data_IF_053039725337
#
_entry.id   IF_053039725337
#
_cell.length_a   1.000
_cell.length_b   1.000
_cell.length_c   1.000
_cell.angle_alpha   90.00
_cell.angle_beta   90.00
_cell.angle_gamma   90.00
#
_symmetry.space_group_name_H-M   'P 1'
#
loop_
_entity.id
_entity.type
_entity.pdbx_description
1 polymer ?
#
# COMPACT_ATOMS: atom_id res chain seq x y z
N UNK A 1 -11.28 6.60 -4.11
CA UNK A 1 -11.16 7.73 -4.21
C UNK A 1 -12.44 8.82 -4.15
N UNK A 2 -12.81 9.63 -3.48
CA UNK A 2 -11.85 10.66 -2.64
C UNK A 2 -11.77 9.85 -1.52
N UNK A 3 -11.44 10.52 -0.84
CA UNK A 3 -10.38 9.91 0.64
C UNK A 3 -11.84 10.62 1.43
N UNK A 4 -13.33 10.08 1.63
CA UNK A 4 -14.39 10.17 2.47
C UNK A 4 -15.14 8.63 2.87
N UNK A 5 -16.19 8.63 3.74
CA UNK A 5 -16.47 7.85 4.30
C UNK A 5 -16.53 6.70 3.78
N UNK A 6 -16.93 6.31 2.36
CA UNK A 6 -16.81 5.50 1.09
C UNK A 6 -15.96 4.72 0.79
N UNK A 7 -14.62 5.37 1.11
CA UNK A 7 -13.35 4.93 0.96
C UNK A 7 -13.39 3.85 1.98
N UNK A 8 -13.34 4.36 3.10
CA UNK A 8 -13.35 3.53 4.41
C UNK A 8 -14.15 2.53 4.69
N UNK A 9 -15.62 2.23 3.92
CA UNK A 9 -16.37 1.39 3.70
C UNK A 9 -15.93 0.73 2.95
N UNK A 10 -15.59 1.57 1.63
CA UNK A 10 -14.65 0.05 0.73
C UNK A 10 -13.79 -0.78 0.89
N UNK A 11 -12.40 0.03 1.59
CA UNK A 11 -11.21 -0.59 2.34
C UNK A 11 -12.06 -1.72 3.34
N UNK A 12 -12.91 -1.53 4.21
CA UNK A 12 -13.48 -2.56 4.99
C UNK A 12 -14.17 -3.96 4.65
N UNK A 13 -15.26 -3.28 3.38
CA UNK A 13 -15.55 -4.55 2.66
C UNK A 13 -14.23 -5.37 2.08
N UNK A 14 -13.71 -4.60 1.23
CA UNK A 14 -12.61 -5.35 0.46
C UNK A 14 -11.93 -6.53 1.34
N UNK A 15 -10.86 -5.82 3.01
CA UNK A 15 -10.54 -6.78 4.10
C UNK A 15 -11.52 -7.37 4.06
N UNK A 16 -12.77 -7.78 4.70
CA UNK A 16 -13.86 -8.52 4.79
C UNK A 16 -14.32 -9.70 3.70
N UNK A 17 -13.61 -9.67 2.30
CA UNK A 17 -13.87 -10.33 1.43
C UNK A 17 -12.69 -10.78 0.69
N UNK A 18 -11.74 -10.90 1.46
CA UNK A 18 -10.30 -11.08 0.90
C UNK A 18 -10.07 -12.49 2.11
N UNK A 19 -10.14 -11.26 3.59
CA UNK A 19 -10.26 -12.09 4.48
C UNK A 19 -11.03 -13.31 5.12
N UNK A 20 -10.32 -14.84 5.52
CA UNK A 20 -11.35 -15.46 5.62
C UNK A 20 -12.01 -15.68 7.51
N UNK A 21 -11.09 -14.64 8.08
CA UNK A 21 -11.84 -14.61 9.22
C UNK A 21 -11.97 -12.71 9.81
N UNK A 22 -12.57 -12.22 11.01
CA UNK A 22 -12.55 -10.78 11.11
C UNK A 22 -11.47 -9.97 10.60
N UNK A 23 -10.37 -10.67 11.11
CA UNK A 23 -8.86 -9.86 11.45
C UNK A 23 -8.91 -9.41 13.02
N UNK A 24 -7.43 -9.24 13.32
CA UNK A 24 -7.44 -8.37 14.57
C UNK A 24 -7.12 -7.09 14.58
N UNK A 25 -7.77 -6.06 15.33
CA UNK A 25 -8.16 -4.88 14.81
C UNK A 25 -6.78 -4.14 15.72
N UNK A 26 -6.06 -3.21 15.17
CA UNK A 26 -5.21 -2.30 15.63
C UNK A 26 -3.92 -3.19 16.43
N UNK A 27 -3.31 -4.21 15.54
CA UNK A 27 -2.08 -5.01 15.68
C UNK A 27 -1.11 -4.23 15.49
N UNK A 28 0.16 -4.21 16.51
CA UNK A 28 1.08 -3.49 15.95
C UNK A 28 1.92 -4.72 15.49
N UNK A 29 2.73 -4.59 14.66
CA UNK A 29 3.29 -5.85 13.67
C UNK A 29 5.22 -5.13 13.97
N UNK A 30 5.89 -6.01 14.73
CA UNK A 30 7.44 -5.66 14.51
C UNK A 30 7.78 -6.45 12.98
N UNK A 31 8.68 -5.37 12.40
CA UNK A 31 8.90 -5.83 11.24
C UNK A 31 10.90 -5.18 11.21
N UNK A 32 11.63 -5.47 10.89
CA UNK A 32 12.73 -5.75 10.96
C UNK A 32 13.40 -4.80 11.83
N UNK A 33 12.56 -5.14 13.03
CA UNK A 33 12.97 -4.04 14.62
C UNK A 33 12.61 -3.12 14.60
N UNK A 34 11.27 -2.61 13.65
CA UNK A 34 10.26 -1.88 13.63
C UNK A 34 8.96 -2.12 14.09
N UNK A 35 8.20 -1.00 14.91
CA UNK A 35 6.72 -1.49 15.05
C UNK A 35 5.91 -0.84 14.02
N UNK A 36 5.05 -1.30 13.38
CA UNK A 36 4.17 -0.86 12.70
C UNK A 36 2.56 -1.41 13.09
N UNK A 37 2.12 -0.21 12.94
CA UNK A 37 0.67 -0.43 12.87
C UNK A 37 -0.42 -0.32 12.02
N UNK A 38 -1.17 -1.85 12.89
CA UNK A 38 -2.10 -1.81 11.65
C UNK A 38 -3.30 -1.38 11.71
N UNK A 39 -4.28 -0.87 10.69
CA UNK A 39 -5.51 -0.58 11.48
C UNK A 39 -6.24 -2.41 11.38
N UNK A 40 -6.00 -3.77 10.61
CA UNK A 40 -6.69 -4.93 10.77
C UNK A 40 -5.56 -5.83 10.02
N UNK A 41 -5.42 -6.81 10.97
CA UNK A 41 -4.29 -7.46 10.45
C UNK A 41 -5.01 -8.95 9.81
N UNK A 42 -5.33 -9.60 9.44
CA UNK A 42 -6.01 -11.12 8.87
C UNK A 42 -4.90 -12.00 8.31
N UNK A 43 -4.90 -13.07 8.29
CA UNK A 43 -4.14 -14.53 7.92
C UNK A 43 -3.58 -13.57 6.55
N UNK A 44 -2.55 -13.42 6.21
CA UNK A 44 -2.34 -13.33 4.45
C UNK A 44 -2.92 -11.87 4.08
N UNK A 45 -3.29 -11.06 5.05
CA UNK A 45 -3.70 -9.61 4.50
C UNK A 45 -3.62 -8.98 5.56
N UNK A 46 -3.28 -7.50 5.23
CA UNK A 46 -3.16 -6.32 6.45
C UNK A 46 -3.30 -5.35 6.02
N UNK A 47 -4.20 -4.71 6.62
CA UNK A 47 -4.46 -2.96 6.18
C UNK A 47 -3.93 -2.02 7.53
N UNK A 48 -3.17 -1.30 6.53
CA UNK A 48 -2.35 0.09 7.20
C UNK A 48 -3.00 1.20 6.33
N UNK A 49 -2.73 2.59 7.95
CA UNK A 49 -2.79 3.49 7.05
C UNK A 49 -1.57 4.40 6.51
N UNK A 50 -1.63 4.67 5.33
CA UNK A 50 -0.01 5.49 4.42
C UNK A 50 0.22 6.13 5.42
N UNK A 51 0.19 6.99 6.80
CA UNK A 51 1.28 7.20 7.40
C UNK A 51 2.16 6.21 8.38
N UNK A 52 1.84 5.06 8.45
CA UNK A 52 2.41 4.05 9.15
C UNK A 52 3.78 3.13 8.92
N UNK A 53 3.23 3.62 6.83
CA UNK A 53 4.02 2.44 6.05
C UNK A 53 5.22 3.55 5.53
N UNK A 54 4.32 4.78 5.56
CA UNK A 54 5.68 6.01 4.57
C UNK A 54 5.91 7.42 5.64
N UNK A 55 5.28 7.49 6.59
CA UNK A 55 5.39 9.20 7.15
C UNK A 55 7.05 8.62 8.40
N UNK A 56 7.08 7.32 8.71
CA UNK A 56 8.37 6.63 9.45
C UNK A 56 9.83 6.52 8.51
N UNK A 57 10.52 6.03 10.04
CA UNK A 57 11.83 5.61 9.70
C UNK A 57 11.61 4.32 9.24
N UNK A 58 11.19 4.36 7.58
CA UNK A 58 10.88 2.91 7.08
C UNK A 58 12.08 2.90 5.90
N UNK A 59 12.25 1.45 5.82
CA UNK A 59 13.59 1.17 4.51
C UNK A 59 13.35 0.03 4.00
N UNK A 60 13.35 -0.37 2.74
CA UNK A 60 13.38 -1.49 1.27
C UNK A 60 12.82 -2.53 2.39
N UNK A 61 13.59 -2.76 3.03
CA UNK A 61 13.89 -4.14 3.87
C UNK A 61 12.13 -4.59 4.65
N UNK A 62 11.57 -3.03 5.25
CA UNK A 62 10.51 -3.23 5.76
C UNK A 62 9.35 -4.17 4.95
N UNK A 63 9.36 -3.31 3.50
CA UNK A 63 8.39 -3.78 2.54
C UNK A 63 8.85 -4.42 2.10
N UNK A 64 10.27 -5.72 1.87
CA UNK A 64 10.33 -7.04 1.54
C UNK A 64 9.31 -7.96 2.52
N UNK A 65 9.76 -7.51 3.73
CA UNK A 65 9.42 -8.12 5.08
C UNK A 65 7.50 -8.30 4.46
N UNK A 66 7.33 -7.13 5.01
CA UNK A 66 5.97 -7.04 4.92
C UNK A 66 4.98 -7.72 3.32
N UNK A 67 5.59 -8.25 2.27
CA UNK A 67 5.87 -8.65 1.11
C UNK A 67 5.79 -10.15 0.99
N UNK A 68 6.99 -10.53 2.09
CA UNK A 68 6.59 -11.90 2.68
C UNK A 68 5.69 -12.47 3.50
N UNK A 69 4.83 -11.35 4.36
CA UNK A 69 3.95 -11.96 5.37
C UNK A 69 2.63 -12.07 5.18
N UNK A 70 2.70 -10.54 4.00
CA UNK A 70 1.34 -10.71 3.29
C UNK A 70 1.17 -10.55 1.48
N UNK A 71 0.59 -11.26 1.63
CA UNK A 71 -0.28 -11.82 0.34
C UNK A 71 -0.96 -10.62 -0.14
N UNK A 72 -2.05 -9.55 0.18
CA UNK A 72 -2.47 -8.58 0.23
C UNK A 72 -2.69 -7.91 0.85
N UNK A 73 -2.36 -6.50 0.70
CA UNK A 73 -1.94 -5.29 1.53
C UNK A 73 -2.97 -4.36 1.02
N UNK A 74 -3.83 -3.60 2.21
CA UNK A 74 -4.63 -2.53 2.03
C UNK A 74 -3.80 -1.63 2.33
N UNK A 75 -3.83 -0.07 1.81
CA UNK A 75 -3.37 1.32 2.65
C UNK A 75 -3.87 2.10 2.71
N UNK A 76 -5.04 2.60 3.45
CA UNK A 76 -5.89 3.81 3.48
C UNK A 76 -4.81 4.79 3.47
N UNK A 77 -5.49 6.36 2.59
CA UNK A 77 -5.04 7.62 2.97
C UNK A 77 -4.21 7.92 2.71
N UNK A 78 -3.88 7.58 1.15
CA UNK A 78 -2.44 7.76 0.34
C UNK A 78 -2.68 9.36 -0.29
N UNK A 79 -1.90 9.92 0.54
CA UNK A 79 -2.59 11.57 -0.04
C UNK A 79 -1.87 11.59 -1.34
N UNK A 80 -1.97 12.98 -1.71
CA UNK A 80 -1.46 13.57 -2.94
C UNK A 80 -0.10 14.11 -2.81
N UNK A 81 0.48 13.73 -3.51
CA UNK A 81 2.39 14.13 -3.54
C UNK A 81 2.73 15.40 -4.08
N UNK A 82 2.82 16.33 -2.84
CA UNK A 82 4.09 18.00 -3.94
C UNK A 82 5.16 18.00 -3.47
N UNK A 83 5.75 18.87 -3.87
CA UNK A 83 6.91 19.06 -3.33
C UNK A 83 7.70 19.10 -2.19
N UNK A 84 6.28 19.29 -1.03
CA UNK A 84 6.62 18.74 0.34
C UNK A 84 6.45 17.59 1.25
N UNK A 85 6.11 16.45 -0.01
CA UNK A 85 6.07 15.17 0.08
C UNK A 85 7.13 14.08 -0.69
N UNK A 86 8.01 14.49 -0.69
CA UNK A 86 8.82 14.07 -1.87
C UNK A 86 9.81 12.78 -0.85
N UNK A 87 10.13 13.04 -0.03
CA UNK A 87 10.03 11.70 1.17
C UNK A 87 9.23 10.22 0.95
N UNK A 88 8.06 10.94 1.51
CA UNK A 88 6.39 10.07 1.38
C UNK A 88 6.84 9.20 -0.05
N UNK A 89 6.75 10.25 -1.17
CA UNK A 89 6.60 9.97 -2.29
C UNK A 89 7.57 8.84 -2.64
N UNK A 90 8.93 8.80 -2.14
CA UNK A 90 10.02 8.01 -2.37
C UNK A 90 9.87 6.93 -1.65
N UNK A 91 9.02 6.81 -0.52
CA UNK A 91 8.71 5.60 0.37
C UNK A 91 7.83 4.70 -0.15
N UNK A 92 7.09 5.28 -0.74
CA UNK A 92 5.43 4.88 -1.79
C UNK A 92 6.24 4.09 -3.16
N UNK A 93 6.69 4.96 -3.58
CA UNK A 93 7.66 4.30 -5.07
C UNK A 93 8.40 2.84 -4.38
N UNK A 94 9.04 3.13 -3.27
CA UNK A 94 9.47 1.59 -2.96
C UNK A 94 8.98 0.64 -2.56
N UNK A 95 7.93 1.18 -1.59
CA UNK A 95 7.09 0.06 -1.57
C UNK A 95 6.16 -0.98 -2.52
N UNK A 96 5.76 0.33 -3.47
CA UNK A 96 5.06 -0.24 -4.85
C UNK A 96 5.78 -1.47 -5.78
N UNK A 97 6.86 -0.61 -6.05
CA UNK A 97 7.94 -1.74 -6.50
C UNK A 97 8.28 -3.27 -5.97
N UNK A 98 8.34 -3.10 -4.60
CA UNK A 98 8.37 -4.29 -3.59
C UNK A 98 7.16 -5.28 -4.14
N UNK A 99 6.34 -4.85 -3.70
CA UNK A 99 5.29 -5.54 -3.66
C UNK A 99 5.01 -5.73 -5.47
N UNK A 100 4.81 -4.89 -6.19
CA UNK A 100 4.97 -5.13 -7.87
C UNK A 100 6.03 -6.72 -7.98
N UNK A 101 6.72 -6.37 -7.63
CA UNK A 101 8.26 -7.65 -8.04
C UNK A 101 8.10 -8.68 -7.14
N UNK A 102 6.91 -9.01 -6.42
CA UNK A 102 6.34 -9.95 -5.29
C UNK A 102 5.47 -10.07 -5.52
N UNK A 103 4.62 -10.08 -6.67
CA UNK A 103 2.74 -9.81 -6.89
C UNK A 103 1.74 -9.78 -5.59
N UNK A 104 2.33 -9.15 -4.99
CA UNK A 104 1.51 -8.39 -4.01
C UNK A 104 0.54 -7.86 -4.29
N UNK A 105 -0.90 -8.18 -3.84
CA UNK A 105 -2.24 -7.61 -4.22
C UNK A 105 -1.90 -6.21 -3.51
N UNK A 106 -2.02 -5.29 -4.12
CA UNK A 106 -2.35 -3.94 -3.23
C UNK A 106 -3.53 -2.93 -4.05
N UNK A 107 -4.22 -2.58 -2.75
CA UNK A 107 -5.49 -1.63 -2.42
C UNK A 107 -5.22 -0.71 -1.98
N UNK A 108 -5.36 0.43 -2.57
CA UNK A 108 -5.06 1.97 -2.22
C UNK A 108 -6.51 2.46 -1.73
N UNK A 109 -6.87 3.45 -0.95
CA UNK A 109 -7.71 5.07 -0.73
C UNK A 109 -6.76 5.83 -1.42
N UNK A 110 -7.50 6.85 -2.02
CA UNK A 110 -6.09 7.81 -2.30
C UNK A 110 -7.14 9.34 -2.40
N UNK A 111 -6.43 10.08 -2.19
CA UNK A 111 -6.66 11.48 -2.21
C UNK A 111 -7.04 12.17 -3.42
N UNK A 112 -6.50 11.27 -4.41
CA UNK A 112 -6.72 11.46 -6.20
C UNK A 112 -6.65 10.62 -6.85
N UNK A 113 -7.14 10.80 -8.47
CA UNK A 113 -6.54 9.28 -9.55
C UNK A 113 -5.04 9.30 -9.12
N UNK A 114 -4.91 8.04 -9.82
CA UNK A 114 -3.88 7.63 -9.99
C UNK A 114 -2.43 8.41 -10.56
N UNK A 115 -3.26 8.99 -11.75
CA UNK A 115 -2.58 10.32 -12.55
C UNK A 115 -2.69 11.39 -11.91
N UNK A 116 -3.32 11.31 -10.94
CA UNK A 116 -2.59 13.02 -10.91
C UNK A 116 -2.21 12.77 -8.97
N UNK A 117 -2.04 11.68 -8.47
CA UNK A 117 -1.08 11.63 -7.58
C UNK A 117 -0.09 12.51 -7.24
N UNK A 118 0.68 12.14 -7.86
CA UNK A 118 1.75 12.60 -8.02
C UNK A 118 2.01 14.45 -8.53
N UNK A 119 2.01 15.45 -8.14
CA UNK A 119 2.14 17.13 -8.90
C UNK A 119 4.25 17.40 -8.28
N UNK A 120 4.81 17.00 -7.32
CA UNK A 120 6.26 16.98 -7.81
C UNK A 120 6.61 16.97 -8.80
N UNK A 121 8.56 17.62 -8.53
CA UNK A 121 8.73 17.66 -10.16
C UNK A 121 10.45 16.52 -9.88
N UNK A 122 10.48 16.40 -9.15
CA UNK A 122 11.96 15.36 -8.50
C UNK A 122 11.95 14.00 -9.00
N UNK A 123 10.68 13.63 -8.77
CA UNK A 123 10.45 12.31 -8.58
C UNK A 123 9.32 11.84 -9.98
N UNK A 124 9.44 12.74 -10.95
CA UNK A 124 7.86 12.81 -11.77
C UNK A 124 8.88 11.36 -12.54
N UNK A 125 9.78 11.26 -12.88
CA UNK A 125 10.28 10.13 -13.90
C UNK A 125 9.84 8.78 -13.10
N UNK A 126 10.42 8.28 -11.55
CA UNK A 126 10.28 7.11 -10.97
C UNK A 126 8.65 7.03 -10.42
N UNK A 127 7.99 8.45 -10.21
CA UNK A 127 6.46 8.11 -10.13
C UNK A 127 5.47 7.64 -10.99
N UNK A 128 5.82 8.35 -12.85
CA UNK A 128 5.28 7.65 -13.88
C UNK A 128 5.62 6.46 -14.11
N UNK A 129 6.31 5.86 -13.90
CA UNK A 129 6.82 4.09 -13.69
C UNK A 129 5.93 3.39 -12.44
N UNK A 130 6.09 3.99 -11.54
CA UNK A 130 5.31 3.82 -10.56
C UNK A 130 3.66 3.81 -10.49
N UNK A 131 2.65 5.35 -11.60
CA UNK A 131 1.53 4.61 -11.99
C UNK A 131 1.29 3.70 -12.89
N UNK A 132 2.27 3.15 -13.74
CA UNK A 132 2.26 2.06 -14.44
C UNK A 132 2.22 0.77 -13.72
N UNK A 133 3.09 0.63 -12.67
CA UNK A 133 2.89 -0.47 -11.99
C UNK A 133 1.08 -0.20 -11.16
N UNK A 134 1.04 0.43 -10.78
CA UNK A 134 -0.03 0.69 -10.10
C UNK A 134 -1.48 0.31 -11.08
N UNK A 135 -1.29 0.94 -12.38
CA UNK A 135 -2.55 0.29 -13.20
C UNK A 135 -2.57 -1.19 -13.63
N UNK A 136 -1.08 -1.70 -13.85
CA UNK A 136 -1.13 -3.16 -13.97
C UNK A 136 -1.57 -4.03 -13.07
N UNK A 137 -1.06 -2.96 -12.04
CA UNK A 137 -1.83 -4.37 -10.26
C UNK A 137 -3.64 -4.31 -10.37
N UNK A 138 -3.89 -3.02 -11.11
CA UNK A 138 -5.58 -3.69 -10.77
C UNK A 138 -6.01 -4.35 -12.25
N UNK A 139 -5.00 -4.52 -12.79
CA UNK A 139 -5.59 -6.00 -14.28
C UNK A 139 -5.60 -6.94 -13.83
N UNK A 140 -6.94 -7.59 -14.52
CA UNK A 140 -7.18 -9.08 -14.04
C UNK A 140 -6.16 -9.98 -14.14
N UNK A 141 -5.75 -9.97 -15.04
CA UNK A 141 -4.21 -11.07 -15.17
C UNK A 141 -3.13 -10.61 -14.69
N UNK A 142 -2.89 -9.62 -13.73
CA UNK A 142 -2.19 -9.38 -12.36
C UNK A 142 -2.50 -10.04 -11.19
N UNK A 143 -4.31 -9.85 -10.83
CA UNK A 143 -4.76 -10.79 -9.72
C UNK A 143 -4.23 -11.94 -9.87
N UNK A 144 -4.38 -12.57 -10.89
CA UNK A 144 -4.66 -13.62 -11.14
C UNK A 144 -3.15 -14.52 -10.65
N UNK A 145 -1.63 -13.66 -10.87
CA UNK A 145 -0.66 -14.47 -10.51
C UNK A 145 -1.07 -14.60 -9.00
N UNK A 146 0.10 -15.72 -8.86
CA UNK A 146 0.58 -16.32 -7.53
C UNK A 146 1.39 -15.35 -6.67
N UNK A 147 1.30 -14.98 -5.38
CA UNK A 147 1.75 -14.59 -4.51
C UNK A 147 3.76 -15.08 -4.64
N UNK A 148 4.51 -14.33 -4.49
CA UNK A 148 6.25 -14.62 -4.35
C UNK A 148 6.65 -14.34 -3.52
N UNK A 149 6.73 -15.04 -2.01
CA UNK A 149 7.40 -15.06 -0.65
C UNK A 149 9.07 -14.94 -1.24
#
# INVERSE_FOLDING_TARGET
>A
YPLDDAAEIGLQAAFRSISPDEGKVAVVLPIEGRDIDTRRCGDGVAWFEFTALCDGPRSQNDYIELARLFQTVLVGNVPRFGEEKEDQARRFISLVDEFYDRSVKLIISAESPILDLYQGRRLAFEFQRTESRLQEMQSKEYLAKQHKP
#
